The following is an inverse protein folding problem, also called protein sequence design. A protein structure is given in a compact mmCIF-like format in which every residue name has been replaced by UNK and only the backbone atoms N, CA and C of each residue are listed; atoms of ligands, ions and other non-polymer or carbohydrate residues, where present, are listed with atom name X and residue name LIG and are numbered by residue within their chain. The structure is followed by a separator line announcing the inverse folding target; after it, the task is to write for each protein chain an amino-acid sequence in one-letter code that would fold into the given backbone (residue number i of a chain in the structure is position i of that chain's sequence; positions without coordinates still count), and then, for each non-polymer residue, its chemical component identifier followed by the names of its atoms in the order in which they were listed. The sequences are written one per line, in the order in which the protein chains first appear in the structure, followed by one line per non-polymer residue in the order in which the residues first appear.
data_IF_833890872797
#
_entry.id   IF_833890872797
#
_cell.length_a   1.000
_cell.length_b   1.000
_cell.length_c   1.000
_cell.angle_alpha   90.00
_cell.angle_beta   90.00
_cell.angle_gamma   90.00
#
_symmetry.space_group_name_H-M   'P 1'
#
loop_
_entity.id
_entity.type
_entity.pdbx_description
1 polymer ?
#
# COMPACT_ATOMS: atom_id res chain seq x y z
N UNK A 1 -45.20 -27.03 -4.78
CA UNK A 1 -45.75 -26.15 -4.91
C UNK A 1 -46.77 -26.94 -5.36
N UNK A 2 -48.10 -26.61 -4.92
CA UNK A 2 -49.40 -27.20 -5.95
C UNK A 2 -49.78 -25.94 -6.57
N UNK A 3 -49.30 -26.38 -8.28
CA UNK A 3 -50.56 -25.01 -9.15
C UNK A 3 -51.73 -25.07 -9.28
N UNK A 4 -52.48 -24.15 -8.49
CA UNK A 4 -53.53 -23.60 -8.23
C UNK A 4 -53.82 -23.32 -9.83
N UNK A 5 -54.56 -24.09 -10.62
CA UNK A 5 -55.44 -23.47 -11.82
C UNK A 5 -56.26 -22.63 -11.39
N UNK A 6 -56.24 -21.73 -12.27
CA UNK A 6 -57.11 -20.45 -12.16
C UNK A 6 -58.05 -20.56 -12.82
N UNK A 7 -59.00 -21.86 -13.03
CA UNK A 7 -60.23 -22.63 -13.91
C UNK A 7 -60.85 -22.87 -13.11
N UNK A 8 -60.55 -23.07 -11.61
CA UNK A 8 -61.65 -23.49 -10.38
C UNK A 8 -62.06 -22.68 -9.26
N UNK A 9 -61.51 -21.23 -9.36
CA UNK A 9 -61.47 -20.82 -8.55
C UNK A 9 -63.16 -19.81 -8.66
N UNK A 10 -64.03 -20.76 -7.59
CA UNK A 10 -65.51 -20.21 -7.85
C UNK A 10 -65.39 -19.07 -7.09
N UNK A 11 -66.53 -17.93 -7.40
CA UNK A 11 -66.97 -16.71 -6.74
C UNK A 11 -67.16 -16.79 -5.38
N UNK A 12 -67.21 -17.86 -4.79
CA UNK A 12 -67.09 -17.90 -3.12
C UNK A 12 -65.90 -17.71 -2.48
N UNK A 13 -64.84 -18.26 -3.18
CA UNK A 13 -63.91 -18.28 -2.82
C UNK A 13 -63.01 -17.12 -3.36
N UNK A 14 -62.99 -16.40 -4.28
CA UNK A 14 -62.30 -15.47 -4.84
C UNK A 14 -61.81 -14.55 -3.52
N UNK A 15 -61.90 -14.10 -2.33
CA UNK A 15 -62.02 -13.49 -1.41
C UNK A 15 -60.83 -14.19 -0.59
N UNK A 16 -61.09 -15.43 -0.41
CA UNK A 16 -60.00 -16.11 0.34
C UNK A 16 -58.76 -16.28 -0.53
N UNK A 17 -59.06 -16.58 -2.09
CA UNK A 17 -57.75 -16.52 -3.25
C UNK A 17 -56.87 -15.20 -2.91
N UNK A 18 -57.64 -14.22 -3.17
CA UNK A 18 -57.25 -13.11 -3.19
C UNK A 18 -56.45 -12.81 -1.61
N UNK A 19 -56.96 -13.21 -0.60
CA UNK A 19 -56.15 -12.90 0.50
C UNK A 19 -54.69 -13.61 0.72
N UNK A 20 -54.85 -15.15 0.14
CA UNK A 20 -54.24 -15.82 0.31
C UNK A 20 -52.79 -15.15 -0.75
N UNK A 21 -53.06 -15.18 -2.00
CA UNK A 21 -52.17 -14.36 -2.81
C UNK A 21 -51.55 -12.52 -2.06
N UNK A 22 -52.19 -12.07 -1.55
CA UNK A 22 -51.62 -10.45 -1.04
C UNK A 22 -50.71 -10.64 0.28
N UNK A 23 -50.72 -12.28 1.21
CA UNK A 23 -49.57 -12.63 2.29
C UNK A 23 -49.00 -13.28 1.30
N UNK A 24 -49.08 -13.93 0.19
CA UNK A 24 -47.82 -14.41 -0.37
C UNK A 24 -47.16 -13.84 -0.75
N UNK A 25 -47.75 -12.52 -1.59
CA UNK A 25 -46.81 -11.25 -2.01
C UNK A 25 -45.99 -10.92 -1.16
N UNK A 26 -46.66 -10.57 0.10
CA UNK A 26 -45.99 -9.66 1.37
C UNK A 26 -45.02 -10.55 1.70
N UNK A 27 -44.96 -12.23 1.79
CA UNK A 27 -43.99 -12.78 2.53
C UNK A 27 -42.65 -12.80 1.32
N UNK A 28 -43.01 -12.80 -0.24
CA UNK A 28 -41.90 -12.95 -0.98
C UNK A 28 -41.22 -11.69 -1.19
N UNK A 29 -41.62 -10.55 -0.87
CA UNK A 29 -41.49 -9.14 -0.86
C UNK A 29 -40.23 -8.86 0.15
N UNK A 30 -40.68 -9.72 1.50
CA UNK A 30 -40.05 -9.51 2.82
C UNK A 30 -38.97 -10.53 2.87
N UNK A 31 -38.83 -11.39 2.08
CA UNK A 31 -37.67 -12.64 1.96
C UNK A 31 -37.00 -11.98 1.37
N UNK A 32 -37.08 -11.29 -0.22
CA UNK A 32 -36.22 -10.74 -1.10
C UNK A 32 -35.57 -9.71 -0.57
N UNK A 33 -36.26 -8.45 0.21
CA UNK A 33 -35.86 -7.44 0.66
C UNK A 33 -34.41 -8.35 2.16
N UNK A 34 -34.77 -8.68 2.66
CA UNK A 34 -33.75 -9.76 3.82
C UNK A 34 -32.65 -10.41 3.09
N UNK A 35 -33.03 -11.01 2.18
CA UNK A 35 -31.74 -11.55 1.00
C UNK A 35 -31.33 -10.52 0.60
N UNK A 36 -31.57 -9.54 -0.08
CA UNK A 36 -30.49 -8.46 -0.74
C UNK A 36 -29.88 -7.41 0.52
N UNK A 37 -30.69 -7.25 1.92
CA UNK A 37 -29.50 -6.84 2.71
C UNK A 37 -28.75 -7.50 3.60
N UNK A 38 -28.73 -9.10 3.40
CA UNK A 38 -27.63 -10.08 4.11
C UNK A 38 -26.40 -9.70 3.10
N UNK A 39 -26.53 -10.14 1.36
CA UNK A 39 -25.82 -9.70 0.04
C UNK A 39 -24.73 -8.34 0.43
N UNK A 40 -25.92 -7.59 0.72
CA UNK A 40 -24.99 -6.38 0.94
C UNK A 40 -24.52 -6.35 1.86
N UNK A 41 -24.59 -6.77 3.28
CA UNK A 41 -23.46 -6.86 4.57
C UNK A 41 -22.85 -7.98 4.23
N UNK A 42 -22.63 -8.96 3.47
CA UNK A 42 -21.61 -9.64 3.40
C UNK A 42 -20.68 -9.21 2.51
N UNK A 43 -21.40 -8.56 0.99
CA UNK A 43 -19.92 -7.17 0.17
C UNK A 43 -19.50 -6.36 0.99
N UNK A 44 -20.33 -5.20 1.72
CA UNK A 44 -19.84 -4.28 2.57
C UNK A 44 -18.65 -5.34 3.45
N UNK A 45 -18.60 -6.61 4.52
CA UNK A 45 -17.51 -6.77 5.19
C UNK A 45 -16.64 -7.13 4.92
N UNK A 46 -16.56 -8.03 3.47
CA UNK A 46 -15.66 -8.56 2.54
C UNK A 46 -14.79 -7.27 2.10
N UNK A 47 -15.31 -6.14 1.61
CA UNK A 47 -14.79 -4.27 1.78
C UNK A 47 -14.05 -3.72 2.38
N UNK A 48 -15.05 -3.93 3.46
CA UNK A 48 -14.09 -3.42 4.60
C UNK A 48 -12.71 -4.72 5.40
N UNK A 49 -12.34 -5.62 5.20
CA UNK A 49 -11.73 -6.73 5.24
C UNK A 49 -10.15 -6.30 4.37
N UNK A 50 -10.79 -5.77 2.85
CA UNK A 50 -10.25 -5.96 2.00
C UNK A 50 -8.89 -4.62 2.22
N UNK A 51 -10.16 -3.08 2.49
CA UNK A 51 -9.67 -1.79 2.99
C UNK A 51 -8.34 -2.03 4.26
N UNK A 52 -8.82 -3.02 5.13
CA UNK A 52 -7.90 -3.29 6.03
C UNK A 52 -6.48 -3.84 5.67
N UNK A 53 -6.61 -4.81 4.81
CA UNK A 53 -5.47 -5.17 4.19
C UNK A 53 -4.40 -4.64 3.85
N UNK A 54 -5.72 -3.44 2.64
CA UNK A 54 -4.89 -2.87 1.68
C UNK A 54 -4.08 -1.65 2.40
N UNK A 55 -4.71 -0.93 3.95
CA UNK A 55 -3.86 -0.31 4.94
C UNK A 55 -2.74 -0.60 5.61
N UNK A 56 -2.67 -2.16 5.86
CA UNK A 56 -1.49 -2.46 6.20
C UNK A 56 -0.70 -2.58 5.42
N UNK A 57 -0.69 -3.57 4.15
CA UNK A 57 0.52 -3.11 2.88
C UNK A 57 0.84 -2.09 3.26
N UNK A 58 -0.11 -1.26 2.88
CA UNK A 58 0.75 0.33 2.45
C UNK A 58 1.83 0.44 3.65
N UNK A 59 1.04 1.16 5.08
CA UNK A 59 1.94 1.03 5.70
C UNK A 59 3.63 0.42 6.33
N UNK A 60 3.29 -1.10 6.26
CA UNK A 60 4.30 -1.92 5.95
C UNK A 60 5.58 -1.43 4.62
N UNK A 61 4.60 -1.13 3.51
CA UNK A 61 5.67 -0.69 2.32
C UNK A 61 6.33 0.72 2.87
N UNK A 62 5.49 1.71 3.06
CA UNK A 62 6.25 3.10 3.97
C UNK A 62 7.06 2.90 4.91
N UNK A 63 7.20 2.11 5.60
CA UNK A 63 8.28 1.38 6.54
C UNK A 63 9.24 1.03 5.72
N UNK A 64 9.68 0.09 5.38
CA UNK A 64 10.46 -0.94 4.15
C UNK A 64 10.93 0.36 3.52
N UNK A 65 10.34 1.11 2.88
CA UNK A 65 11.01 2.24 2.21
C UNK A 65 11.67 3.45 2.89
N UNK A 66 10.99 3.96 3.95
CA UNK A 66 11.69 5.16 4.82
C UNK A 66 13.04 4.07 5.75
N UNK A 67 12.85 3.17 5.95
CA UNK A 67 14.31 2.27 6.41
C UNK A 67 15.16 2.24 5.42
N UNK A 68 14.89 2.13 3.79
CA UNK A 68 15.68 1.91 3.33
C UNK A 68 16.21 2.92 2.81
N UNK A 69 15.51 4.08 2.56
CA UNK A 69 16.03 5.52 2.67
C UNK A 69 17.19 6.14 3.61
N UNK A 70 17.01 5.68 4.81
CA UNK A 70 18.21 5.96 5.91
C UNK A 70 19.22 5.15 6.01
N UNK A 71 19.10 4.23 5.25
CA UNK A 71 20.36 3.15 4.83
C UNK A 71 21.02 3.93 3.55
N UNK A 72 20.30 4.58 2.99
CA UNK A 72 21.04 5.26 1.81
C UNK A 72 21.34 6.44 1.74
N UNK A 73 21.05 7.25 2.61
CA UNK A 73 21.44 7.98 3.79
C UNK A 73 23.15 7.92 4.41
N UNK A 74 22.85 6.73 4.84
CA UNK A 74 23.85 6.83 5.64
C UNK A 74 25.13 6.32 5.02
N UNK A 75 24.90 5.73 3.94
CA UNK A 75 25.97 4.86 3.05
C UNK A 75 26.51 6.24 2.39
N UNK A 76 25.51 7.34 1.64
CA UNK A 76 25.96 8.35 1.13
C UNK A 76 26.99 9.24 2.20
N UNK A 77 26.90 9.25 3.61
CA UNK A 77 27.43 10.03 4.31
C UNK A 77 28.61 9.32 4.55
N UNK A 78 29.18 8.28 4.56
CA UNK A 78 30.18 7.58 4.99
C UNK A 78 30.73 7.45 3.51
N UNK A 79 30.74 6.96 2.53
CA UNK A 79 31.44 7.79 1.26
C UNK A 79 31.74 9.14 1.04
N UNK A 80 30.71 10.18 1.75
CA UNK A 80 31.45 11.30 1.97
C UNK A 80 32.26 11.87 2.92
N UNK A 81 32.38 11.00 3.30
CA UNK A 81 33.84 11.29 4.64
C UNK A 81 34.93 10.02 4.25
N UNK A 82 34.97 9.63 3.19
CA UNK A 82 35.98 8.46 2.54
C UNK A 82 36.74 9.56 1.62
N UNK A 83 35.58 10.08 0.74
CA UNK A 83 36.03 10.71 -0.22
C UNK A 83 36.64 12.45 0.23
N UNK A 84 36.10 12.60 1.46
CA UNK A 84 36.74 13.95 2.24
C UNK A 84 38.35 13.37 2.40
N UNK A 85 38.47 12.14 3.30
CA UNK A 85 39.77 11.76 3.65
C UNK A 85 40.90 11.53 2.52
N UNK A 86 40.16 11.05 1.27
CA UNK A 86 41.17 10.59 0.30
C UNK A 86 41.26 12.24 -0.20
N UNK A 87 40.90 13.55 -0.43
CA UNK A 87 41.31 14.45 -0.66
C UNK A 87 42.12 15.06 0.19
N UNK A 88 41.78 15.03 1.87
CA UNK A 88 42.62 14.98 2.23
C UNK A 88 44.12 14.74 1.70
N UNK A 89 44.40 13.77 2.00
CA UNK A 89 45.68 13.04 1.66
C UNK A 89 46.19 13.33 0.62
N UNK A 90 45.34 13.29 -0.57
CA UNK A 90 45.95 13.79 -1.86
C UNK A 90 46.47 15.58 -2.14
N UNK A 91 45.99 16.29 -0.81
CA UNK A 91 46.64 17.59 -0.64
C UNK A 91 47.56 17.40 -0.23
N UNK A 92 47.94 16.98 1.35
CA UNK A 92 48.87 16.79 1.83
C UNK A 92 50.19 15.75 1.12
N UNK A 93 49.99 14.98 0.43
CA UNK A 93 50.78 14.65 -0.79
C UNK A 93 51.16 15.22 -1.61
N UNK A 94 50.74 16.56 -2.61
CA UNK A 94 50.52 17.58 -3.14
C UNK A 94 51.93 18.15 -2.76
N UNK A 95 51.59 18.83 -1.43
CA UNK A 95 51.88 19.69 -0.36
C UNK A 95 53.98 19.06 -0.33
N UNK A 96 53.54 17.45 0.30
CA UNK A 96 55.23 16.94 0.74
C UNK A 96 55.74 17.28 -0.38
N UNK A 97 55.39 16.63 -2.07
CA UNK A 97 56.13 17.11 -2.86
C UNK A 97 56.06 18.09 -3.46
N UNK A 98 55.89 19.34 -3.28
CA UNK A 98 56.06 21.05 -3.31
C UNK A 98 57.09 20.92 -2.28
N UNK A 99 57.23 20.92 -0.91
CA UNK A 99 58.68 21.08 -0.85
C UNK A 99 59.89 20.28 -0.43
N UNK A 100 59.67 19.19 -0.85
CA UNK A 100 60.42 18.23 -1.27
C UNK A 100 61.29 18.70 -2.92
N UNK A 101 60.50 19.39 -3.54
CA UNK A 101 61.25 19.87 -4.86
C UNK A 101 61.99 21.29 -4.37
N UNK A 102 60.84 22.10 -3.83
CA UNK A 102 61.62 23.28 -3.42
C UNK A 102 62.79 23.01 -2.53
N UNK A 103 63.25 22.29 -1.46
CA UNK A 103 64.15 21.88 -0.78
C UNK A 103 65.40 21.45 -1.82
N UNK A 104 65.21 20.64 -3.10
CA UNK A 104 66.33 19.77 -3.72
C UNK A 104 66.55 21.13 -4.76
N UNK A 105 65.71 21.89 -5.02
CA UNK A 105 65.91 23.41 -5.96
C UNK A 105 67.11 23.90 -5.26
N UNK A 106 66.98 24.45 -3.75
CA UNK A 106 67.68 25.04 -2.81
C UNK A 106 69.25 24.45 -2.88
N UNK A 107 69.23 23.11 -2.50
CA UNK A 107 70.74 22.52 -2.60
C UNK A 107 71.16 22.67 -3.69
N UNK A 108 70.73 22.43 -4.91
CA UNK A 108 71.05 22.60 -6.32
C UNK A 108 72.23 23.93 -6.53
N UNK A 109 70.96 25.25 -6.16
CA UNK A 109 71.60 26.44 -6.29
C UNK A 109 72.47 27.29 -4.93
N UNK A 110 72.71 25.78 -4.08
CA UNK A 110 73.47 26.68 -2.77
C UNK A 110 74.74 25.50 -2.90
N UNK A 111 74.97 24.60 -4.03
CA UNK A 111 75.98 23.69 -4.64
C UNK A 111 76.73 24.35 -5.69
N UNK A 112 76.46 25.31 -6.91
CA UNK A 112 76.78 26.16 -7.82
C UNK A 112 77.76 27.40 -6.97
#
# INVERSE_FOLDING_TARGET
MQNTSLDNISISNLKNFLIKLSVANKYAKKDFATGNLELKNSAEKELRIMIQQLKEELEQTREEKDNALEDNKNKIRELSNALSSIKTAMTEMLEARQERVKHLERKIRGAN
#
